data_IF_598821682502
#
_entry.id   IF_598821682502
#
_cell.length_a   1.000
_cell.length_b   1.000
_cell.length_c   1.000
_cell.angle_alpha   90.00
_cell.angle_beta   90.00
_cell.angle_gamma   90.00
#
_symmetry.space_group_name_H-M   'P 1'
#
loop_
_entity.id
_entity.type
_entity.pdbx_description
1 polymer ?
#
# COMPACT_ATOMS: atom_id res chain seq x y z
N UNK A 1 49.70 -5.50 -7.57
CA UNK A 1 48.35 -5.91 -8.61
C UNK A 1 47.50 -6.20 -7.64
N UNK A 2 46.54 -6.44 -6.71
CA UNK A 2 45.83 -6.68 -6.04
C UNK A 2 44.91 -5.10 -6.10
N UNK A 3 45.21 -4.10 -6.36
CA UNK A 3 44.55 -2.91 -6.52
C UNK A 3 43.99 -2.77 -7.67
N UNK A 4 44.90 -3.66 -8.68
CA UNK A 4 43.72 -3.43 -10.57
C UNK A 4 42.23 -4.35 -10.45
N UNK A 5 42.74 -5.86 -9.62
CA UNK A 5 41.64 -6.66 -9.42
C UNK A 5 40.26 -6.11 -8.74
N UNK A 6 40.83 -5.61 -7.51
CA UNK A 6 39.82 -5.04 -6.77
C UNK A 6 38.78 -3.36 -7.41
N UNK A 7 39.42 -2.90 -7.61
CA UNK A 7 38.99 -1.17 -8.58
C UNK A 7 38.18 -2.18 -9.56
N UNK A 8 38.50 -2.72 -10.31
CA UNK A 8 37.56 -3.45 -11.26
C UNK A 8 36.09 -4.32 -10.72
N UNK A 9 36.41 -5.26 -10.26
CA UNK A 9 35.05 -5.74 -9.24
C UNK A 9 33.92 -4.54 -8.89
N UNK A 10 34.37 -3.64 -8.05
CA UNK A 10 33.67 -2.84 -7.89
C UNK A 10 33.11 -1.81 -8.84
N UNK A 11 34.14 -1.13 -10.00
CA UNK A 11 33.33 -0.84 -11.54
C UNK A 11 32.24 -1.65 -11.42
N UNK A 12 32.57 -2.92 -11.90
CA UNK A 12 31.71 -4.09 -12.75
C UNK A 12 30.27 -4.07 -11.90
N UNK A 13 30.39 -4.01 -10.29
CA UNK A 13 29.21 -4.10 -9.07
C UNK A 13 28.40 -2.96 -8.98
N UNK A 14 28.99 -1.38 -9.25
CA UNK A 14 28.45 -0.03 -9.61
C UNK A 14 27.08 -0.51 -11.26
N UNK A 15 28.28 -1.00 -12.08
CA UNK A 15 27.09 -0.83 -13.44
C UNK A 15 25.97 -2.21 -13.54
N UNK A 16 26.60 -3.15 -12.71
CA UNK A 16 25.30 -3.93 -12.26
C UNK A 16 24.29 -3.33 -11.85
N UNK A 17 24.54 -2.93 -10.71
CA UNK A 17 23.45 -2.07 -9.84
C UNK A 17 22.68 -1.05 -10.38
N UNK A 18 23.33 -0.05 -11.10
CA UNK A 18 22.72 1.08 -12.02
C UNK A 18 22.18 0.36 -12.74
N UNK A 19 22.39 -0.60 -13.94
CA UNK A 19 21.75 -1.45 -14.71
C UNK A 19 20.61 -2.14 -14.39
N UNK A 20 20.68 -2.77 -12.93
CA UNK A 20 19.10 -3.10 -12.00
C UNK A 20 17.86 -1.73 -11.70
N UNK A 21 18.68 -0.99 -11.33
CA UNK A 21 18.10 0.40 -10.65
C UNK A 21 17.03 0.78 -12.33
N UNK A 22 18.55 0.76 -14.00
CA UNK A 22 17.43 1.60 -14.66
C UNK A 22 16.37 0.78 -15.52
N UNK A 23 16.25 -0.41 -15.56
CA UNK A 23 15.28 -1.81 -15.41
C UNK A 23 14.46 -1.11 -14.78
N UNK A 24 14.58 -1.26 -13.03
CA UNK A 24 13.34 -1.01 -12.17
C UNK A 24 12.80 0.45 -12.88
N UNK A 25 13.43 0.77 -12.71
CA UNK A 25 13.06 2.62 -13.01
C UNK A 25 12.73 2.40 -14.06
N UNK A 26 12.50 1.87 -15.49
CA UNK A 26 11.81 1.72 -16.52
C UNK A 26 10.62 1.09 -16.60
N UNK A 27 10.74 -0.05 -15.85
CA UNK A 27 9.38 -0.78 -15.31
C UNK A 27 7.91 0.49 -14.33
N UNK A 28 8.69 1.28 -13.14
CA UNK A 28 7.74 1.94 -12.68
C UNK A 28 7.34 3.18 -13.68
N UNK A 29 8.12 3.59 -14.28
CA UNK A 29 7.36 4.94 -15.22
C UNK A 29 6.78 4.21 -16.12
N UNK A 30 7.19 3.01 -17.22
CA UNK A 30 6.40 2.68 -17.63
C UNK A 30 4.82 2.33 -17.32
N UNK A 31 4.82 1.51 -16.14
CA UNK A 31 3.38 1.21 -15.60
C UNK A 31 2.73 2.19 -14.60
N UNK A 32 3.49 3.67 -14.91
CA UNK A 32 2.38 4.88 -14.03
C UNK A 32 1.39 5.38 -15.23
N UNK A 33 3.00 5.26 -16.78
CA UNK A 33 2.18 6.31 -17.67
C UNK A 33 1.08 5.30 -18.29
N UNK A 34 1.38 3.70 -17.95
CA UNK A 34 -0.03 3.10 -19.06
C UNK A 34 -0.85 3.23 -17.73
N UNK A 35 -0.95 3.41 -16.69
CA UNK A 35 -2.40 3.49 -15.77
C UNK A 35 -2.45 4.79 -15.51
N UNK A 36 -1.62 5.83 -16.04
CA UNK A 36 -2.28 7.49 -16.66
C UNK A 36 -3.40 7.13 -18.06
N UNK A 37 -3.01 6.65 -18.91
CA UNK A 37 -3.34 6.53 -20.14
C UNK A 37 -4.64 5.52 -20.20
N UNK A 38 -4.80 4.87 -19.60
CA UNK A 38 -6.27 3.70 -19.01
C UNK A 38 -6.99 4.51 -18.26
N UNK A 39 -8.15 5.32 -19.21
CA UNK A 39 -9.38 6.15 -18.48
C UNK A 39 -9.73 4.85 -17.74
N UNK A 40 -10.44 3.86 -17.98
CA UNK A 40 -11.14 2.70 -17.40
C UNK A 40 -10.57 2.37 -16.38
N UNK A 41 -9.61 2.13 -16.25
CA UNK A 41 -8.50 1.97 -14.77
C UNK A 41 -9.03 2.90 -13.46
N UNK A 42 -8.49 4.41 -14.21
CA UNK A 42 -8.85 5.61 -13.11
C UNK A 42 -10.47 5.79 -12.46
N UNK A 43 -11.59 5.28 -13.69
CA UNK A 43 -12.70 5.47 -13.09
C UNK A 43 -13.20 4.06 -12.49
N UNK A 44 -12.72 3.31 -12.56
CA UNK A 44 -13.39 1.40 -11.84
C UNK A 44 -12.43 1.22 -10.57
N UNK A 45 -11.26 2.33 -10.04
CA UNK A 45 -10.43 2.35 -8.85
C UNK A 45 -10.74 3.17 -8.02
N UNK A 46 -11.19 4.22 -8.21
CA UNK A 46 -12.00 5.17 -6.86
C UNK A 46 -12.83 6.26 -7.42
N UNK A 47 -13.54 6.95 -6.24
CA UNK A 47 -14.42 7.50 -6.05
C UNK A 47 -13.25 9.34 -5.77
N UNK A 48 -12.55 9.28 -5.58
CA UNK A 48 -11.67 10.20 -4.71
C UNK A 48 -10.31 10.13 -6.61
N UNK A 49 -10.51 10.85 -7.17
CA UNK A 49 -9.68 10.81 -8.45
C UNK A 49 -8.24 11.53 -8.26
N UNK A 50 -8.46 12.54 -7.00
CA UNK A 50 -7.55 13.29 -6.93
C UNK A 50 -5.91 12.76 -6.25
N UNK A 51 -6.53 11.69 -5.11
CA UNK A 51 -5.09 10.80 -4.02
C UNK A 51 -4.81 9.80 -5.27
N UNK A 52 -5.68 9.42 -6.40
CA UNK A 52 -4.51 8.32 -6.86
C UNK A 52 -3.97 9.14 -8.25
N UNK A 53 -3.87 10.01 -8.88
CA UNK A 53 -3.19 11.08 -9.07
C UNK A 53 -2.07 11.46 -8.97
N UNK A 54 -2.32 11.71 -7.85
CA UNK A 54 -1.29 12.37 -7.01
C UNK A 54 -0.05 11.07 -6.48
N UNK A 55 -0.74 9.83 -6.44
CA UNK A 55 0.36 8.29 -6.20
C UNK A 55 1.19 8.70 -7.86
N UNK A 56 0.49 8.14 -8.56
CA UNK A 56 0.95 8.35 -10.33
C UNK A 56 2.09 8.78 -10.19
N UNK A 57 1.62 10.47 -10.37
CA UNK A 57 2.75 11.70 -10.07
C UNK A 57 4.16 11.55 -9.65
N UNK A 58 3.91 11.01 -8.14
CA UNK A 58 4.85 10.78 -7.32
C UNK A 58 6.10 9.01 -7.63
N UNK A 59 5.03 8.20 -8.07
CA UNK A 59 5.56 7.11 -9.39
C UNK A 59 6.09 7.49 -10.00
N UNK A 60 6.02 8.31 -10.99
CA UNK A 60 6.38 8.99 -12.01
C UNK A 60 7.66 9.46 -11.97
N UNK A 61 7.91 10.58 -10.86
CA UNK A 61 8.91 11.19 -10.48
C UNK A 61 10.18 10.55 -9.87
N UNK A 62 9.53 9.69 -8.80
CA UNK A 62 10.72 8.65 -8.28
C UNK A 62 11.19 7.89 -9.39
N UNK A 63 10.46 7.00 -10.67
CA UNK A 63 10.96 6.33 -11.62
C UNK A 63 11.90 7.06 -12.47
N UNK A 64 11.68 8.59 -12.76
CA UNK A 64 12.48 9.23 -13.28
C UNK A 64 13.40 9.65 -12.95
N UNK A 65 13.55 10.13 -11.19
CA UNK A 65 15.39 10.04 -10.96
C UNK A 65 15.71 9.17 -10.38
N UNK A 66 15.04 8.00 -10.12
CA UNK A 66 15.63 6.32 -10.42
C UNK A 66 16.48 6.65 -11.68
N UNK A 67 15.86 6.56 -13.02
CA UNK A 67 16.29 6.53 -14.44
C UNK A 67 17.70 7.76 -14.89
N UNK A 68 17.52 8.84 -14.36
CA UNK A 68 18.66 9.89 -14.16
C UNK A 68 19.51 9.51 -13.06
N UNK A 69 19.74 9.19 -12.27
CA UNK A 69 20.48 8.49 -11.39
C UNK A 69 21.18 7.23 -11.79
N UNK A 70 20.89 6.29 -12.09
CA UNK A 70 20.96 5.06 -13.01
C UNK A 70 22.11 5.26 -14.38
N UNK A 71 21.30 6.19 -15.08
CA UNK A 71 22.23 6.46 -16.41
C UNK A 71 23.95 7.08 -16.11
N UNK A 72 23.83 7.96 -14.91
CA UNK A 72 24.67 8.66 -14.79
C UNK A 72 25.99 7.41 -13.49
N UNK A 73 25.79 6.48 -12.98
CA UNK A 73 26.05 5.94 -12.45
C UNK A 73 26.38 5.08 -13.56
N UNK A 74 26.02 4.04 -14.42
CA UNK A 74 27.02 3.54 -15.40
C UNK A 74 27.47 4.51 -16.63
N UNK A 75 27.07 5.72 -16.75
CA UNK A 75 27.49 6.45 -17.95
C UNK A 75 29.09 6.72 -17.02
N UNK A 76 29.10 6.96 -16.05
CA UNK A 76 30.03 7.70 -15.10
C UNK A 76 31.48 6.58 -14.24
N UNK A 77 30.94 5.29 -14.76
CA UNK A 77 31.90 3.86 -14.32
C UNK A 77 32.37 3.66 -15.96
N UNK A 78 31.50 3.75 -16.76
CA UNK A 78 31.88 3.67 -18.28
C UNK A 78 32.88 4.74 -18.81
N UNK A 79 32.82 5.62 -18.04
CA UNK A 79 33.66 6.93 -19.15
C UNK A 79 34.98 6.98 -18.39
N UNK A 80 35.06 6.71 -16.79
CA UNK A 80 35.86 7.06 -15.93
C UNK A 80 35.72 8.37 -15.37
N UNK A 81 34.82 8.93 -15.52
CA UNK A 81 34.74 11.05 -15.59
C UNK A 81 34.08 11.17 -13.85
N UNK A 82 35.24 11.57 -13.05
CA UNK A 82 35.54 12.09 -12.30
C UNK A 82 34.25 12.97 -12.05
N UNK A 83 33.98 14.01 -12.34
CA UNK A 83 32.49 14.83 -12.58
C UNK A 83 31.26 14.22 -12.36
N UNK A 84 31.31 13.31 -13.49
CA UNK A 84 29.83 12.27 -13.41
C UNK A 84 29.31 11.07 -12.08
N UNK A 85 30.55 10.46 -11.78
CA UNK A 85 30.84 9.46 -10.43
C UNK A 85 30.53 10.90 -9.17
N UNK A 86 31.05 11.70 -9.09
CA UNK A 86 30.78 13.08 -8.10
C UNK A 86 29.02 13.31 -7.82
N UNK A 87 28.57 13.81 -9.17
CA UNK A 87 27.49 14.06 -9.49
C UNK A 87 26.16 12.67 -8.77
N UNK A 88 26.56 11.56 -9.36
CA UNK A 88 26.15 10.47 -8.50
C UNK A 88 26.19 10.16 -7.76
N UNK A 89 27.20 10.45 -6.94
CA UNK A 89 27.30 10.59 -5.07
C UNK A 89 26.92 11.36 -4.47
N UNK A 90 26.91 12.67 -5.14
CA UNK A 90 26.21 13.82 -4.36
C UNK A 90 24.70 13.67 -4.42
N UNK A 91 23.63 13.12 -5.18
CA UNK A 91 23.04 12.55 -5.52
C UNK A 91 22.36 11.66 -4.73
N UNK A 92 23.21 10.56 -4.57
CA UNK A 92 22.88 9.69 -3.50
C UNK A 92 22.78 9.90 -1.97
N UNK A 93 23.71 11.27 -1.84
CA UNK A 93 23.62 11.56 -0.45
C UNK A 93 22.44 12.76 -0.07
N UNK A 94 22.07 13.48 -1.38
CA UNK A 94 20.65 13.79 -1.15
C UNK A 94 19.65 12.52 -0.81
N UNK A 95 19.72 11.99 -2.00
CA UNK A 95 18.27 11.03 -1.48
C UNK A 95 18.75 10.62 0.02
N UNK A 96 19.94 9.97 0.33
CA UNK A 96 19.89 9.71 1.67
C UNK A 96 19.31 10.46 2.97
N UNK A 97 20.21 11.76 2.77
CA UNK A 97 19.33 12.50 3.84
C UNK A 97 17.67 13.17 3.97
N UNK A 98 17.28 12.90 2.41
CA UNK A 98 15.40 13.06 2.50
C UNK A 98 15.52 12.13 3.15
N UNK A 99 15.58 10.62 2.99
CA UNK A 99 15.01 9.59 3.50
C UNK A 99 15.23 9.75 5.17
N UNK A 100 16.52 9.69 5.30
CA UNK A 100 16.26 10.15 7.15
C UNK A 100 15.74 10.95 7.58
N UNK A 101 15.91 12.19 7.30
CA UNK A 101 14.81 13.56 7.09
C UNK A 101 13.19 12.74 7.23
N UNK A 102 12.66 11.96 6.18
CA UNK A 102 10.78 11.42 5.93
C UNK A 102 10.83 10.83 7.30
N UNK A 103 11.92 9.48 7.14
CA UNK A 103 12.06 8.50 8.76
C UNK A 103 11.61 8.94 9.83
N UNK A 104 12.51 10.18 10.13
CA UNK A 104 12.11 10.99 11.50
C UNK A 104 10.91 11.13 11.65
N UNK A 105 10.65 12.52 10.36
CA UNK A 105 9.67 12.86 10.39
C UNK A 105 8.50 12.19 11.10
N UNK A 106 8.33 10.82 9.96
CA UNK A 106 7.27 9.70 10.21
C UNK A 106 7.40 8.90 11.85
N UNK A 107 9.13 8.85 12.35
CA UNK A 107 8.92 8.61 13.37
C UNK A 107 8.01 9.17 14.85
N UNK A 108 8.16 10.44 14.40
CA UNK A 108 7.71 11.75 15.38
C UNK A 108 6.03 11.58 15.36
N UNK A 109 5.74 11.26 14.51
CA UNK A 109 4.44 11.69 13.57
C UNK A 109 3.78 10.48 13.73
N UNK A 110 4.34 9.04 14.24
CA UNK A 110 4.09 7.73 13.83
C UNK A 110 2.26 7.76 14.15
N UNK A 111 1.57 8.65 15.34
CA UNK A 111 0.35 8.07 15.74
C UNK A 111 -0.41 8.98 14.50
N UNK A 112 0.09 10.03 13.38
CA UNK A 112 -0.71 10.61 12.46
C UNK A 112 -0.87 9.56 11.49
N UNK A 113 0.21 9.06 11.36
CA UNK A 113 0.67 7.95 10.38
C UNK A 113 -0.67 7.02 10.34
N UNK A 114 -0.18 6.68 11.25
CA UNK A 114 -1.12 5.69 11.94
C UNK A 114 -2.98 5.68 12.06
N UNK A 115 -3.61 6.98 12.12
CA UNK A 115 -4.66 7.59 11.68
C UNK A 115 -4.90 7.70 10.82
N UNK A 116 -4.14 8.43 9.72
CA UNK A 116 -4.32 8.44 8.37
C UNK A 116 -4.14 6.99 7.66
N UNK A 117 -3.59 5.89 7.92
CA UNK A 117 -4.06 4.42 7.20
C UNK A 117 -5.00 4.22 7.95
N UNK A 118 -5.34 3.60 8.70
CA UNK A 118 -6.82 3.45 9.49
C UNK A 118 -7.75 4.02 8.88
N UNK A 119 -8.38 5.28 8.92
CA UNK A 119 -8.68 5.89 8.16
C UNK A 119 -9.07 5.77 6.66
N UNK A 120 -8.13 5.87 5.84
CA UNK A 120 -7.96 5.04 4.56
C UNK A 120 -8.38 3.71 4.65
N UNK A 121 -7.97 3.10 5.38
CA UNK A 121 -8.45 1.37 4.90
C UNK A 121 -9.92 1.54 5.50
N UNK A 122 -10.08 1.74 6.23
CA UNK A 122 -12.15 2.39 7.23
C UNK A 122 -12.12 2.38 5.89
N UNK A 123 -12.51 3.46 5.18
CA UNK A 123 -13.30 4.21 4.05
C UNK A 123 -13.15 2.89 2.75
N UNK A 124 -12.38 2.40 2.65
CA UNK A 124 -12.11 1.42 1.88
C UNK A 124 -12.86 -0.15 2.05
N UNK A 125 -13.03 -0.57 3.12
CA UNK A 125 -13.76 -0.93 3.93
C UNK A 125 -15.45 -0.74 3.77
N UNK A 126 -15.36 0.23 4.42
CA UNK A 126 -17.22 0.64 4.64
C UNK A 126 -17.50 0.98 2.72
N UNK A 127 -17.08 1.66 1.78
CA UNK A 127 -17.37 2.17 0.73
C UNK A 127 -16.88 1.64 -0.72
N UNK A 128 -15.60 0.50 -0.32
CA UNK A 128 -15.00 0.01 -1.75
C UNK A 128 -15.04 -1.83 -2.07
N UNK A 129 -15.28 -2.12 -0.63
CA UNK A 129 -15.09 -3.69 -0.51
C UNK A 129 -16.77 -4.16 -1.36
N UNK A 130 -16.17 -5.62 -1.84
CA UNK A 130 -17.79 -6.02 -2.31
C UNK A 130 -18.12 -4.76 -3.51
N UNK A 131 -18.03 -3.75 -3.97
CA UNK A 131 -17.91 -2.67 -5.29
C UNK A 131 -17.26 -3.47 -6.15
N UNK A 132 -15.74 -2.90 -5.55
CA UNK A 132 -14.47 -3.00 -7.05
C UNK A 132 -13.91 -4.13 -6.79
N UNK A 133 -13.85 -5.01 -7.77
CA UNK A 133 -13.37 -6.45 -7.34
C UNK A 133 -11.38 -6.55 -7.36
N UNK A 134 -11.03 -4.94 -7.29
CA UNK A 134 -9.85 -5.62 -7.05
C UNK A 134 -9.64 -5.03 -5.68
N UNK A 135 -9.80 -3.81 -5.16
CA UNK A 135 -9.91 -3.34 -3.62
C UNK A 135 -10.70 -4.53 -2.76
N UNK A 136 -11.17 -5.27 -3.51
CA UNK A 136 -11.95 -6.60 -2.52
C UNK A 136 -10.96 -7.89 -2.22
N UNK A 137 -10.16 -7.89 -3.37
CA UNK A 137 -9.45 -9.10 -3.41
C UNK A 137 -7.34 -8.24 -3.28
N UNK A 138 -7.23 -6.79 -2.89
CA UNK A 138 -6.56 -6.50 -1.95
C UNK A 138 -6.60 -6.32 -0.66
N UNK A 139 -8.07 -6.43 0.03
CA UNK A 139 -8.28 -6.35 1.10
C UNK A 139 -8.52 -7.68 1.43
N UNK A 140 -8.70 -8.10 1.06
CA UNK A 140 -8.81 -9.97 1.52
C UNK A 140 -7.55 -11.07 1.33
N UNK A 141 -6.40 -10.15 0.03
CA UNK A 141 -5.25 -10.33 1.02
C UNK A 141 -4.18 -10.18 1.97
N UNK A 142 -4.74 -8.56 2.46
CA UNK A 142 -4.58 -7.65 3.59
C UNK A 142 -4.59 -9.00 4.70
N UNK A 143 -5.67 -8.69 4.97
CA UNK A 143 -6.44 -9.56 6.49
C UNK A 143 -6.17 -10.92 6.14
N UNK A 144 -6.12 -11.36 5.15
CA UNK A 144 -5.42 -13.17 5.51
C UNK A 144 -4.03 -13.01 5.57
N UNK A 145 -3.46 -12.46 5.08
CA UNK A 145 -1.94 -12.14 5.60
C UNK A 145 -1.55 -11.24 6.74
N UNK A 146 -2.00 -10.64 7.15
CA UNK A 146 -1.57 -9.95 8.66
C UNK A 146 -2.56 -10.27 9.18
N UNK A 147 -3.66 -11.42 9.29
CA UNK A 147 -4.28 -12.11 10.61
C UNK A 147 -5.24 -10.92 11.30
N UNK A 148 -5.96 -9.96 10.04
CA UNK A 148 -6.65 -8.63 10.91
C UNK A 148 -7.79 -8.56 10.09
N UNK A 149 -9.24 -7.70 11.04
CA UNK A 149 -10.06 -7.72 10.18
C UNK A 149 -10.68 -5.94 10.22
N UNK A 150 -10.88 -5.55 9.57
CA UNK A 150 -10.98 -4.26 9.17
C UNK A 150 -9.66 -3.05 9.61
N UNK A 151 -9.95 -1.93 9.84
CA UNK A 151 -8.68 -0.63 10.18
C UNK A 151 -8.98 -0.83 11.64
N UNK A 152 -9.71 -0.76 12.11
CA UNK A 152 -9.99 -1.01 13.67
C UNK A 152 -10.67 -1.90 14.06
N UNK A 153 -11.41 -2.90 13.55
CA UNK A 153 -11.50 -3.88 13.97
C UNK A 153 -12.92 -4.89 13.12
N UNK A 154 -13.46 -5.80 13.38
CA UNK A 154 -14.55 -6.16 12.42
C UNK A 154 -15.90 -5.57 12.81
N UNK A 155 -16.00 -4.40 13.67
CA UNK A 155 -17.25 -3.52 13.64
C UNK A 155 -16.73 -2.43 12.70
N UNK A 156 -15.83 -2.16 11.70
CA UNK A 156 -15.99 -1.77 10.46
C UNK A 156 -17.08 -2.38 9.52
N UNK A 157 -17.32 -3.60 9.61
CA UNK A 157 -18.10 -3.74 8.88
C UNK A 157 -19.61 -3.42 8.48
N UNK A 158 -19.93 -2.71 9.85
CA UNK A 158 -21.12 -2.72 10.38
C UNK A 158 -22.19 -1.56 8.92
N UNK A 159 -21.47 -0.38 8.60
CA UNK A 159 -21.61 0.23 7.92
C UNK A 159 -20.57 -0.04 5.98
N UNK A 160 -20.68 -0.75 6.23
CA UNK A 160 -19.87 -1.23 5.20
C UNK A 160 -21.31 -1.76 3.88
N UNK A 161 -20.29 -0.97 2.37
CA UNK A 161 -21.55 -1.27 1.04
C UNK A 161 -21.59 -3.19 0.88
N UNK A 162 -20.80 -3.46 1.62
CA UNK A 162 -20.48 -5.12 1.40
C UNK A 162 -21.66 -5.56 2.28
N UNK A 163 -22.79 -5.08 3.44
CA UNK A 163 -23.39 -5.26 3.83
C UNK A 163 -24.73 -4.95 3.34
N UNK A 164 -25.08 -3.85 2.13
CA UNK A 164 -25.98 -3.49 1.25
C UNK A 164 -26.90 -1.89 2.63
N UNK A 165 -26.20 -1.66 3.76
CA UNK A 165 -26.15 -0.57 4.30
C UNK A 165 -26.40 0.74 3.53
N UNK A 166 -27.09 1.08 3.17
CA UNK A 166 -27.05 2.21 2.45
C UNK A 166 -26.99 3.55 3.52
N UNK A 167 -26.25 4.61 3.10
CA UNK A 167 -25.56 5.49 4.40
C UNK A 167 -27.33 5.34 4.76
N UNK A 168 -27.46 5.87 5.95
CA UNK A 168 -28.79 6.19 6.25
C UNK A 168 -28.76 8.01 5.68
N UNK A 169 -30.14 8.21 4.95
CA UNK A 169 -30.66 9.06 4.53
C UNK A 169 -31.33 9.82 5.84
N UNK A 170 -30.95 11.21 6.22
CA UNK A 170 -31.92 11.36 7.30
C UNK A 170 -33.19 11.24 7.41
N UNK A 171 -33.59 9.92 7.66
CA UNK A 171 -35.65 9.55 7.39
C UNK A 171 -35.40 9.07 8.59
N UNK A 172 -36.05 9.78 10.35
CA UNK A 172 -36.10 8.70 11.60
C UNK A 172 -36.78 7.53 11.20
N UNK A 173 -36.06 6.39 10.61
CA UNK A 173 -37.21 5.33 11.07
C UNK A 173 -35.97 4.33 11.53
N UNK A 174 -36.42 4.38 13.18
CA UNK A 174 -35.47 3.98 14.33
C UNK A 174 -36.70 2.45 14.63
N UNK A 175 -36.16 1.43 13.25
CA UNK A 175 -36.80 0.15 12.94
C UNK A 175 -36.02 -0.64 12.07
N UNK A 176 -35.19 -0.53 11.23
CA UNK A 176 -34.75 -1.04 10.01
C UNK A 176 -32.97 -1.58 10.31
N UNK A 177 -32.24 -1.12 10.96
CA UNK A 177 -31.21 -1.23 11.02
C UNK A 177 -30.88 -2.56 11.55
N UNK A 178 -30.27 -3.49 10.29
CA UNK A 178 -30.05 -4.92 10.29
C UNK A 178 -29.38 -5.18 12.22
N UNK A 179 -30.06 -5.93 12.55
CA UNK A 179 -29.89 -6.50 14.21
C UNK A 179 -27.95 -7.57 13.75
N UNK A 180 -27.84 -7.22 12.40
CA UNK A 180 -26.74 -8.99 12.22
C UNK A 180 -25.88 -8.28 11.16
N UNK A 181 -24.65 -7.84 10.94
CA UNK A 181 -23.80 -7.64 9.79
C UNK A 181 -23.14 -8.53 9.39
N UNK A 182 -22.73 -8.74 8.81
CA UNK A 182 -21.88 -9.76 7.58
C UNK A 182 -20.06 -9.54 7.46
N UNK A 183 -18.94 -10.36 7.87
CA UNK A 183 -17.43 -9.67 7.50
C UNK A 183 -17.19 -10.71 6.79
N UNK A 184 -15.98 -10.40 6.03
CA UNK A 184 -15.38 -11.63 5.06
C UNK A 184 -14.87 -12.43 5.56
N UNK A 185 -14.43 -13.51 4.87
CA UNK A 185 -14.06 -14.87 4.73
C UNK A 185 -12.54 -14.97 5.92
N UNK A 186 -12.09 -13.52 4.80
CA UNK A 186 -10.19 -13.57 5.07
C UNK A 186 -10.64 -13.04 6.15
N UNK A 187 -11.29 -12.60 6.99
CA UNK A 187 -11.11 -12.25 8.41
C UNK A 187 -11.36 -13.39 9.48
N UNK A 188 -11.67 -14.82 8.94
CA UNK A 188 -11.60 -15.91 9.87
C UNK A 188 -10.30 -16.29 10.57
N UNK A 189 -9.75 -16.85 11.58
CA UNK A 189 -8.99 -17.63 11.92
C UNK A 189 -8.96 -18.66 11.13
N UNK A 190 -7.28 -19.21 10.55
CA UNK A 190 -6.77 -20.64 10.03
C UNK A 190 -7.05 -21.28 11.07
N UNK A 191 -7.47 -20.96 12.42
CA UNK A 191 -7.43 -22.45 13.10
C UNK A 191 -8.80 -23.04 13.41
N UNK A 192 -9.92 -22.67 12.60
CA UNK A 192 -11.37 -22.87 13.20
C UNK A 192 -11.95 -24.03 11.54
N UNK A 193 -12.91 -24.30 11.51
CA UNK A 193 -13.93 -24.87 10.67
C UNK A 193 -14.26 -24.05 9.69
N UNK A 194 -14.53 -24.36 8.09
CA UNK A 194 -15.47 -23.27 7.72
C UNK A 194 -16.96 -23.53 7.91
N UNK A 195 -17.52 -23.88 8.61
CA UNK A 195 -18.95 -24.26 9.33
C UNK A 195 -18.80 -23.45 10.56
N UNK A 196 -17.75 -23.33 11.61
CA UNK A 196 -17.73 -22.18 12.13
C UNK A 196 -17.03 -21.06 11.95
N UNK A 197 -16.59 -21.09 10.96
CA UNK A 197 -16.05 -19.54 10.02
C UNK A 197 -17.78 -18.80 9.32
N UNK A 198 -17.93 -20.22 8.91
CA UNK A 198 -19.44 -19.24 8.38
C UNK A 198 -20.67 -18.80 9.70
N UNK A 199 -20.69 -19.35 10.61
CA UNK A 199 -21.68 -18.92 11.93
C UNK A 199 -20.89 -17.74 12.53
N UNK A 200 -19.53 -17.46 12.30
CA UNK A 200 -18.64 -16.16 13.33
C UNK A 200 -19.03 -15.11 12.76
N UNK A 201 -18.99 -15.58 10.96
CA UNK A 201 -18.85 -14.19 10.02
C UNK A 201 -20.17 -13.46 10.44
N UNK A 202 -21.18 -14.16 10.90
CA UNK A 202 -22.53 -12.84 11.22
C UNK A 202 -22.76 -12.37 12.62
N UNK A 203 -21.70 -11.10 12.77
CA UNK A 203 -22.22 -10.57 13.60
C UNK A 203 -22.96 -9.78 13.80
N UNK A 204 -23.63 -9.83 15.60
CA UNK A 204 -24.57 -8.59 15.92
C UNK A 204 -23.73 -7.58 16.51
N UNK A 205 -24.84 -6.01 16.69
CA UNK A 205 -24.09 -5.23 16.87
C UNK A 205 -24.12 -4.57 18.24
N UNK A 206 -24.04 -5.73 19.06
CA UNK A 206 -23.83 -5.57 21.34
C UNK A 206 -22.87 -6.48 21.37
N UNK A 207 -22.86 -7.71 20.44
CA UNK A 207 -22.04 -8.68 21.10
C UNK A 207 -20.52 -8.78 21.15
N UNK A 208 -19.65 -8.63 22.35
CA UNK A 208 -18.62 -8.63 21.98
C UNK A 208 -17.89 -10.28 21.52
N UNK A 209 -16.92 -9.08 20.41
CA UNK A 209 -16.36 -10.64 19.88
C UNK A 209 -15.12 -11.14 20.33
N UNK A 210 -15.37 -13.02 20.46
CA UNK A 210 -14.55 -13.55 20.83
C UNK A 210 -13.03 -13.55 19.22
N UNK A 211 -12.45 -13.04 19.95
CA UNK A 211 -10.84 -12.92 19.60
C UNK A 211 -10.35 -14.63 18.99
N UNK A 212 -10.76 -15.68 19.50
CA UNK A 212 -10.82 -16.59 18.89
C UNK A 212 -11.36 -17.28 17.56
N UNK A 213 -12.31 -16.71 17.05
CA UNK A 213 -12.80 -17.11 16.16
C UNK A 213 -12.43 -15.83 14.78
N UNK A 214 -12.78 -14.92 15.07
CA UNK A 214 -12.51 -13.49 14.19
C UNK A 214 -11.33 -13.11 14.57
N UNK A 215 -10.41 -12.52 13.41
CA UNK A 215 -9.06 -11.82 13.81
C UNK A 215 -9.64 -10.17 14.43
N UNK A 216 -9.69 -10.10 15.84
CA UNK A 216 -10.50 -9.26 16.49
C UNK A 216 -9.31 -8.12 16.96
N UNK A 217 -7.91 -8.80 17.19
CA UNK A 217 -6.74 -7.92 17.69
C UNK A 217 -6.17 -7.30 16.38
N UNK A 218 -6.17 -5.85 16.85
CA UNK A 218 -5.48 -5.24 15.60
C UNK A 218 -4.40 -4.96 16.02
N UNK A 219 -3.34 -5.30 17.64
CA UNK A 219 -2.61 -5.05 18.18
C UNK A 219 -1.19 -5.80 17.29
N UNK A 220 -1.44 -6.21 16.09
CA UNK A 220 -0.62 -7.04 15.37
C UNK A 220 -0.16 -5.91 14.20
N UNK A 221 -0.94 -4.56 13.98
CA UNK A 221 -0.65 -3.56 12.91
C UNK A 221 -0.08 -2.39 13.43
#
# INVERSE_FOLDING_TARGET
MAIKGCCSVVKYLVVLVNLLFLVVGLLIVSLAIWMLSDPTFLISMTQNETHYLIGLYIFLAVGGLMLVVAFLGCCGAFKESQWMLTSFFCCLLMVLVAELAAGFWAFQNSTKLDDVVRSTVKDSVQTQYGVIPSRTATLDAIQKHYQCCGAEGPNDWQSSAYNNVERPTPSIELGKLPISYNVPETCCSSHISPEECKAARRMEYATTVKPTKIFADVSML
#
